data_IF_605144677164
#
_entry.id   IF_605144677164
#
_cell.length_a   1.000
_cell.length_b   1.000
_cell.length_c   1.000
_cell.angle_alpha   90.00
_cell.angle_beta   90.00
_cell.angle_gamma   90.00
#
_symmetry.space_group_name_H-M   'P 1'
#
loop_
_entity.id
_entity.type
_entity.pdbx_description
1 polymer ?
#
# COMPACT_ATOMS: atom_id res chain seq x y z
N UNK A 1 -4.79 16.74 12.74
CA UNK A 1 -4.22 15.79 13.16
C UNK A 1 -4.60 14.56 14.06
N UNK A 2 -4.62 13.13 13.75
CA UNK A 2 -5.12 12.11 14.19
C UNK A 2 -4.20 11.15 15.06
N UNK A 3 -2.59 11.45 14.18
CA UNK A 3 -1.81 10.32 15.13
C UNK A 3 -1.27 11.06 16.26
N UNK A 4 -1.08 10.51 17.28
CA UNK A 4 -0.29 11.57 18.63
C UNK A 4 -0.28 12.83 18.78
N UNK A 5 -1.34 13.19 18.07
CA UNK A 5 -2.17 14.96 17.74
C UNK A 5 -0.54 15.65 17.13
N UNK A 6 0.27 15.11 16.71
CA UNK A 6 1.65 15.57 15.87
C UNK A 6 1.26 15.74 14.79
N UNK A 7 0.78 14.53 13.86
CA UNK A 7 0.71 14.23 12.92
C UNK A 7 -0.43 13.80 12.24
N UNK A 8 -0.25 13.75 10.84
CA UNK A 8 -1.66 13.55 10.01
C UNK A 8 -1.23 12.32 9.74
N UNK A 9 -2.23 10.85 9.35
CA UNK A 9 -2.28 10.03 8.70
C UNK A 9 -2.89 9.68 8.42
N UNK A 10 -3.01 8.66 6.97
CA UNK A 10 -3.84 8.34 6.18
C UNK A 10 -4.60 9.58 5.94
N UNK A 11 -4.35 10.92 5.26
CA UNK A 11 -5.57 12.02 5.18
C UNK A 11 -6.32 12.69 6.41
N UNK A 12 -6.06 11.75 7.59
CA UNK A 12 -6.64 12.50 8.63
C UNK A 12 -7.91 11.45 9.27
N UNK A 13 -8.61 12.39 10.47
CA UNK A 13 -9.76 11.43 10.84
C UNK A 13 -10.45 10.73 10.46
N UNK A 14 -11.28 11.66 9.57
CA UNK A 14 -12.34 11.64 8.65
C UNK A 14 -11.87 11.54 7.10
N UNK A 15 -10.99 11.05 6.40
CA UNK A 15 -10.25 10.38 5.36
C UNK A 15 -11.37 9.77 4.33
N UNK A 16 -11.08 9.79 3.29
CA UNK A 16 -11.32 8.91 2.29
C UNK A 16 -12.11 7.29 3.12
N UNK A 17 -10.60 6.70 3.75
CA UNK A 17 -11.15 5.11 4.33
C UNK A 17 -11.88 5.43 5.46
N UNK A 18 -12.73 6.45 5.32
CA UNK A 18 -14.21 6.27 6.46
C UNK A 18 -15.03 7.02 5.73
N UNK A 19 -14.90 6.76 5.12
CA UNK A 19 -16.12 7.79 4.03
C UNK A 19 -16.81 6.54 3.62
N UNK A 20 -17.81 7.01 3.31
CA UNK A 20 -19.35 6.14 2.60
C UNK A 20 -19.02 6.72 0.93
N UNK A 21 -18.02 5.53 0.13
CA UNK A 21 -18.18 5.52 -1.03
C UNK A 21 -19.43 4.99 -1.81
N UNK A 22 -19.50 5.53 -3.01
CA UNK A 22 -20.98 5.53 -4.12
C UNK A 22 -20.18 4.73 -5.26
N UNK A 23 -21.43 3.56 -5.43
CA UNK A 23 -20.94 2.77 -6.83
C UNK A 23 -21.09 3.76 -7.86
N UNK A 24 -20.32 3.73 -8.64
CA UNK A 24 -20.41 4.45 -10.42
C UNK A 24 -20.97 3.57 -11.21
N UNK A 25 -20.17 2.06 -11.32
CA UNK A 25 -20.28 1.11 -12.25
C UNK A 25 -20.50 -0.64 -11.31
N UNK A 26 -21.16 -1.38 -11.78
CA UNK A 26 -20.91 -2.37 -11.52
C UNK A 26 -21.82 -3.83 -12.36
N UNK A 27 -20.75 -4.44 -12.59
CA UNK A 27 -21.29 -6.11 -13.42
C UNK A 27 -20.39 -7.08 -12.26
N UNK A 28 -20.28 -8.14 -13.40
CA UNK A 28 -20.36 -9.45 -13.07
C UNK A 28 -18.60 -9.42 -12.63
N UNK A 29 -17.92 -8.57 -12.74
CA UNK A 29 -16.11 -9.23 -13.31
C UNK A 29 -15.61 -7.23 -12.65
N UNK A 30 -16.60 -6.43 -12.37
CA UNK A 30 -16.00 -5.41 -11.96
C UNK A 30 -16.45 -4.47 -11.02
N UNK A 31 -16.06 -3.22 -10.31
CA UNK A 31 -17.21 -2.40 -9.70
C UNK A 31 -16.08 -1.35 -9.87
N UNK A 32 -16.85 -0.35 -9.96
CA UNK A 32 -16.31 1.30 -9.57
C UNK A 32 -16.80 2.09 -8.54
N UNK A 33 -16.07 2.20 -7.81
CA UNK A 33 -16.23 3.24 -6.75
C UNK A 33 -16.14 4.50 -6.94
N UNK A 34 -16.42 5.97 -6.42
CA UNK A 34 -16.11 7.05 -6.38
C UNK A 34 -16.90 8.06 -5.26
N UNK A 35 -15.85 8.57 -4.38
CA UNK A 35 -16.45 9.93 -3.75
C UNK A 35 -15.52 11.04 -4.01
N UNK A 36 -16.26 12.04 -3.44
CA UNK A 36 -16.59 13.26 -3.88
C UNK A 36 -16.02 13.92 -2.54
N UNK A 37 -14.74 14.72 -2.63
CA UNK A 37 -14.05 15.10 -1.10
C UNK A 37 -14.13 16.56 -1.73
N UNK A 38 -14.82 17.83 -0.52
CA UNK A 38 -15.25 19.02 -0.83
C UNK A 38 -13.58 19.86 -0.38
N UNK A 39 -13.86 21.33 -1.23
CA UNK A 39 -12.50 22.17 -0.90
C UNK A 39 -12.24 22.34 0.38
N UNK A 40 -11.51 21.96 1.11
CA UNK A 40 -11.08 22.18 2.74
C UNK A 40 -11.07 20.99 2.99
N UNK A 41 -11.73 20.22 2.87
CA UNK A 41 -12.18 18.86 3.82
C UNK A 41 -10.59 18.05 3.97
N UNK A 42 -10.25 17.59 5.06
CA UNK A 42 -9.20 17.67 5.75
C UNK A 42 -7.98 18.52 5.98
N UNK A 43 -8.20 19.71 4.71
CA UNK A 43 -7.05 20.39 5.03
C UNK A 43 -6.61 20.51 3.77
N UNK A 44 -7.18 19.76 2.59
CA UNK A 44 -6.69 19.15 1.28
C UNK A 44 -7.51 20.23 0.96
N UNK A 45 -6.90 20.90 -0.68
CA UNK A 45 -7.45 22.22 -0.90
C UNK A 45 -7.98 21.43 -2.53
N UNK A 46 -9.00 22.21 -2.91
CA UNK A 46 -9.84 21.87 -3.84
C UNK A 46 -10.79 20.58 -4.00
N UNK A 47 -12.16 21.03 -4.77
CA UNK A 47 -13.00 19.70 -4.83
C UNK A 47 -12.14 18.65 -5.23
N UNK A 48 -12.24 17.57 -4.87
CA UNK A 48 -11.21 16.19 -5.53
C UNK A 48 -12.12 14.85 -5.71
N UNK A 49 -12.45 14.60 -6.98
CA UNK A 49 -13.33 13.12 -7.07
C UNK A 49 -12.31 12.28 -7.00
N UNK A 50 -12.60 10.74 -6.08
CA UNK A 50 -11.49 9.82 -5.56
C UNK A 50 -12.44 8.99 -6.91
N UNK A 51 -11.57 7.99 -7.58
CA UNK A 51 -12.20 7.19 -7.86
C UNK A 51 -11.21 5.33 -7.87
N UNK A 52 -11.91 4.52 -7.43
CA UNK A 52 -11.17 2.99 -7.26
C UNK A 52 -12.22 2.04 -8.08
N UNK A 53 -11.27 1.67 -9.20
CA UNK A 53 -11.92 0.12 -10.09
C UNK A 53 -11.32 -1.10 -9.91
N UNK A 54 -12.15 -1.60 -9.24
CA UNK A 54 -12.06 -2.91 -8.86
C UNK A 54 -12.47 -4.24 -10.14
N UNK A 55 -11.36 -4.55 -10.83
CA UNK A 55 -11.53 -5.87 -11.94
C UNK A 55 -11.18 -6.82 -11.63
N UNK A 56 -11.91 -8.11 -11.59
CA UNK A 56 -11.19 -9.16 -11.43
C UNK A 56 -10.91 -10.02 -13.20
N UNK A 57 -9.05 -10.37 -13.57
CA UNK A 57 -9.45 -10.65 -14.44
C UNK A 57 -8.38 -11.89 -14.31
N UNK A 58 -8.47 -12.56 -15.04
CA UNK A 58 -8.07 -13.96 -15.88
C UNK A 58 -6.71 -14.21 -15.96
N UNK A 59 -6.35 -15.63 -15.30
CA UNK A 59 -7.46 -16.63 -14.82
C UNK A 59 -7.40 -16.12 -13.19
N UNK A 60 -6.71 -15.63 -12.31
CA UNK A 60 -7.22 -15.62 -11.11
C UNK A 60 -5.94 -13.97 -10.81
N UNK A 61 -6.44 -12.41 -11.29
CA UNK A 61 -6.26 -11.26 -10.71
C UNK A 61 -6.88 -10.59 -10.43
N UNK A 62 -6.77 -9.78 -9.73
CA UNK A 62 -7.22 -8.48 -9.48
C UNK A 62 -6.77 -6.90 -9.66
N UNK A 63 -7.45 -6.20 -10.68
CA UNK A 63 -6.46 -4.81 -11.45
C UNK A 63 -7.33 -4.10 -10.31
N UNK A 64 -6.79 -3.31 -9.72
CA UNK A 64 -7.13 -2.22 -9.07
C UNK A 64 -6.47 -0.69 -9.66
N UNK A 65 -7.13 0.52 -9.92
CA UNK A 65 -7.25 1.61 -10.58
C UNK A 65 -7.69 2.40 -9.68
N UNK A 66 -6.69 3.54 -8.73
CA UNK A 66 -6.83 4.28 -8.49
C UNK A 66 -6.59 5.89 -9.02
N UNK A 67 -7.65 6.51 -8.79
CA UNK A 67 -7.89 7.76 -9.75
C UNK A 67 -8.19 9.03 -8.67
N UNK A 68 -7.58 9.87 -9.13
CA UNK A 68 -8.15 11.72 -8.59
C UNK A 68 -7.93 12.50 -9.65
N UNK A 69 -9.02 13.35 -9.14
CA UNK A 69 -9.55 14.30 -10.55
C UNK A 69 -9.68 15.46 -9.58
N UNK A 70 -9.04 16.86 -9.74
CA UNK A 70 -8.86 17.91 -8.44
C UNK A 70 -9.57 19.12 -9.34
N UNK A 71 -9.74 19.90 -9.22
CA UNK A 71 -10.24 21.48 -9.55
C UNK A 71 -9.17 21.99 -9.45
N UNK A 72 -8.16 22.36 -8.43
CA UNK A 72 -7.43 22.82 -8.13
C UNK A 72 -5.95 21.87 -7.94
N UNK A 73 -4.59 22.73 -8.28
CA UNK A 73 -3.56 22.56 -7.72
C UNK A 73 -3.33 21.83 -6.02
N UNK A 74 -2.77 20.71 -6.43
CA UNK A 74 -3.18 20.21 -4.67
C UNK A 74 -1.96 18.20 -5.04
N UNK A 75 -1.95 17.87 -3.67
CA UNK A 75 -1.18 16.45 -3.77
C UNK A 75 -2.20 15.48 -3.48
N UNK A 76 -2.07 14.35 -3.94
CA UNK A 76 -2.64 13.22 -3.95
C UNK A 76 -2.11 11.91 -4.32
N UNK A 77 -1.89 11.05 -2.97
CA UNK A 77 -1.09 9.66 -2.97
C UNK A 77 -2.21 8.94 -2.40
N UNK A 78 -3.22 8.52 -3.19
CA UNK A 78 -3.72 7.21 -2.77
C UNK A 78 -3.19 5.79 -2.78
N UNK A 79 -3.09 5.20 -1.64
CA UNK A 79 -3.25 3.90 -1.83
C UNK A 79 -4.18 2.86 -1.37
N UNK A 80 -3.55 1.36 -1.98
CA UNK A 80 -4.69 0.42 -1.66
C UNK A 80 -4.03 -0.49 -0.12
N UNK A 81 -4.13 -0.44 1.03
CA UNK A 81 -3.25 -1.21 1.97
C UNK A 81 -3.99 -2.25 2.23
N UNK A 82 -3.93 -3.29 1.43
CA UNK A 82 -4.39 -4.90 2.05
C UNK A 82 -3.44 -5.34 3.04
N UNK A 83 -3.63 -6.38 4.36
CA UNK A 83 -2.85 -7.06 4.73
C UNK A 83 -3.16 -8.51 4.04
N UNK A 84 -2.32 -9.35 4.25
CA UNK A 84 -2.21 -10.32 3.06
C UNK A 84 -1.72 -11.69 4.20
N UNK A 85 -2.54 -13.02 4.63
CA UNK A 85 -2.27 -13.64 4.76
C UNK A 85 -3.01 -15.44 4.06
N UNK A 86 -1.80 -15.64 3.81
CA UNK A 86 -2.05 -16.65 2.09
C UNK A 86 -2.38 -18.44 2.71
N UNK A 87 -2.67 -18.39 3.77
CA UNK A 87 -3.18 -19.21 5.02
C UNK A 87 -3.96 -19.15 5.66
N UNK A 88 -4.29 -20.32 6.57
CA UNK A 88 -4.73 -20.04 8.07
C UNK A 88 -4.18 -19.99 8.94
N UNK A 89 -3.09 -20.14 9.21
CA UNK A 89 -2.09 -19.93 10.85
C UNK A 89 -1.99 -18.57 10.95
N UNK A 90 -2.53 -17.77 10.68
CA UNK A 90 -3.18 -15.89 11.73
C UNK A 90 -1.73 -15.33 11.28
N UNK A 91 -0.94 -15.70 11.32
CA UNK A 91 0.40 -14.94 11.07
C UNK A 91 1.04 -14.88 9.77
N UNK A 92 1.82 -14.15 9.38
CA UNK A 92 3.11 -14.28 7.94
C UNK A 92 4.33 -14.91 8.20
N UNK A 93 4.70 -15.85 9.41
CA UNK A 93 5.84 -16.32 9.96
C UNK A 93 6.05 -17.53 8.62
N UNK A 94 5.32 -18.53 8.08
CA UNK A 94 5.35 -19.37 7.37
C UNK A 94 5.44 -18.64 5.67
N UNK A 95 5.35 -17.63 5.69
CA UNK A 95 5.76 -17.01 4.05
C UNK A 95 7.07 -16.42 3.89
N UNK A 96 7.36 -16.14 2.66
CA UNK A 96 8.68 -15.99 2.10
C UNK A 96 8.29 -14.71 1.27
N UNK A 97 8.81 -13.87 1.63
CA UNK A 97 8.61 -12.24 0.98
C UNK A 97 10.19 -12.37 -0.04
N UNK A 98 9.64 -11.74 -1.39
CA UNK A 98 10.55 -10.87 -2.24
C UNK A 98 10.22 -9.52 -2.52
N UNK A 99 10.73 -8.46 -2.73
CA UNK A 99 10.52 -7.06 -3.50
C UNK A 99 11.99 -6.72 -4.23
N UNK A 100 11.16 -6.36 -5.24
CA UNK A 100 12.28 -5.89 -6.27
C UNK A 100 12.74 -4.88 -6.69
N UNK A 101 13.41 -4.10 -5.25
CA UNK A 101 13.22 -2.71 -4.73
C UNK A 101 15.04 -2.73 -4.17
N UNK A 102 15.88 -2.02 -5.00
CA UNK A 102 17.13 -1.93 -4.01
C UNK A 102 16.82 -0.31 -3.05
N UNK A 103 16.07 -0.02 -2.52
CA UNK A 103 16.09 1.03 -1.65
C UNK A 103 14.82 1.32 -0.82
N UNK A 104 14.94 1.56 -0.21
CA UNK A 104 13.70 2.26 0.75
C UNK A 104 14.04 3.72 1.48
N UNK A 105 12.78 3.90 1.95
CA UNK A 105 12.88 5.49 2.84
C UNK A 105 12.88 5.06 4.30
N UNK A 106 14.34 5.11 5.17
CA UNK A 106 14.38 5.21 6.57
C UNK A 106 13.28 5.96 7.25
N UNK A 107 12.96 5.84 8.31
CA UNK A 107 11.59 6.95 9.18
C UNK A 107 12.49 6.66 10.34
N UNK A 108 12.00 8.03 11.20
CA UNK A 108 12.69 8.31 12.42
C UNK A 108 11.82 8.13 13.64
N UNK A 109 12.28 7.97 15.01
CA UNK A 109 11.01 8.01 15.77
C UNK A 109 9.16 7.53 16.22
N UNK A 110 8.87 8.63 14.88
CA UNK A 110 7.54 8.82 14.79
C UNK A 110 7.20 7.95 13.10
N UNK A 111 7.51 7.59 12.74
CA UNK A 111 7.47 6.90 11.60
C UNK A 111 7.52 7.80 10.19
N UNK A 112 7.77 8.77 10.43
CA UNK A 112 8.18 9.74 9.41
C UNK A 112 9.27 9.80 8.79
N UNK A 113 9.39 9.37 7.02
CA UNK A 113 10.45 9.35 6.29
C UNK A 113 11.52 10.38 6.83
N UNK A 114 12.69 10.23 6.87
CA UNK A 114 14.01 10.93 6.89
C UNK A 114 13.79 12.38 5.98
N UNK A 115 13.80 12.21 4.60
CA UNK A 115 14.23 12.32 3.45
C UNK A 115 15.56 11.79 2.84
N UNK A 116 15.68 10.52 3.77
CA UNK A 116 17.10 9.79 3.15
C UNK A 116 17.03 8.52 1.88
N UNK A 117 17.26 7.99 1.05
CA UNK A 117 17.12 6.68 0.68
C UNK A 117 18.32 6.05 0.76
N UNK A 118 17.68 5.27 1.55
CA UNK A 118 18.59 3.60 1.55
C UNK A 118 18.96 2.64 1.04
N UNK A 119 19.94 1.99 0.78
CA UNK A 119 20.39 0.89 0.33
C UNK A 119 19.53 -0.27 1.37
N UNK A 120 18.91 -0.92 0.33
CA UNK A 120 17.90 -2.68 1.13
C UNK A 120 18.91 -3.97 1.83
N UNK A 121 20.43 -3.79 1.05
CA UNK A 121 21.98 -4.61 0.77
C UNK A 121 22.25 -4.71 2.52
N UNK A 122 22.59 -6.20 2.71
CA UNK A 122 23.05 -6.28 4.49
C UNK A 122 22.15 -5.75 5.53
N UNK A 123 20.63 -5.30 4.98
CA UNK A 123 19.81 -4.92 6.16
C UNK A 123 18.73 -5.47 6.37
N UNK A 124 18.01 -5.22 7.61
CA UNK A 124 17.05 -6.33 7.91
C UNK A 124 15.88 -6.21 6.67
N UNK A 125 15.99 -5.14 5.86
CA UNK A 125 14.83 -4.73 4.82
C UNK A 125 15.57 -5.27 3.51
N UNK A 126 16.37 -5.90 3.33
CA UNK A 126 16.52 -6.84 2.25
C UNK A 126 15.79 -7.91 1.94
N UNK A 127 15.19 -8.08 0.81
CA UNK A 127 14.13 -8.90 0.25
C UNK A 127 14.50 -8.71 -1.25
N UNK A 128 15.63 -8.56 -1.42
CA UNK A 128 15.96 -9.05 -3.47
C UNK A 128 15.86 -10.49 -3.69
N UNK A 129 16.07 -11.25 -2.70
CA UNK A 129 15.82 -12.70 -2.52
C UNK A 129 14.74 -13.43 -1.99
N UNK A 130 14.25 -14.39 -2.36
CA UNK A 130 13.00 -14.74 -1.53
C UNK A 130 13.76 -14.78 -0.03
N UNK A 131 12.86 -14.49 0.94
CA UNK A 131 13.31 -14.66 2.52
C UNK A 131 12.24 -14.89 3.32
N UNK A 132 12.61 -15.63 4.08
CA UNK A 132 11.58 -16.36 5.21
C UNK A 132 10.94 -14.96 6.13
N UNK A 133 9.56 -14.75 6.39
CA UNK A 133 9.31 -13.90 7.76
C UNK A 133 9.00 -14.27 9.09
N UNK A 134 9.35 -15.18 9.33
CA UNK A 134 9.21 -15.87 10.78
C UNK A 134 10.58 -14.93 11.52
N UNK A 135 11.53 -14.41 11.16
CA UNK A 135 12.41 -14.13 12.09
C UNK A 135 11.90 -12.67 12.42
N UNK A 136 11.10 -11.83 11.44
CA UNK A 136 10.76 -10.78 11.44
C UNK A 136 9.68 -10.64 12.32
N UNK A 137 8.74 -11.77 12.47
CA UNK A 137 7.24 -11.79 13.51
C UNK A 137 7.76 -12.42 14.70
N UNK A 138 8.93 -13.15 14.90
CA UNK A 138 9.04 -13.41 15.91
C UNK A 138 10.25 -12.09 17.04
N UNK A 139 10.64 -11.37 16.18
CA UNK A 139 11.32 -10.29 16.63
C UNK A 139 10.60 -8.86 16.29
N UNK A 140 9.53 -8.88 17.49
CA UNK A 140 8.49 -7.61 16.94
C UNK A 140 9.32 -6.11 17.50
N UNK A 141 10.16 -6.41 17.89
CA UNK A 141 11.22 -4.66 18.15
C UNK A 141 11.58 -3.87 16.80
N UNK A 142 11.53 -4.59 16.06
CA UNK A 142 11.41 -3.97 14.80
C UNK A 142 10.84 -3.99 13.61
N UNK A 143 9.62 -3.24 13.53
CA UNK A 143 8.56 -3.90 11.98
C UNK A 143 9.28 -3.01 10.73
N UNK A 144 8.90 -4.28 9.98
CA UNK A 144 8.79 -3.66 8.25
C UNK A 144 7.48 -3.44 8.17
N UNK A 145 7.54 -1.93 8.30
CA UNK A 145 6.74 -0.82 7.78
C UNK A 145 7.17 0.17 7.28
N UNK A 146 7.80 0.12 5.96
CA UNK A 146 8.89 0.42 5.49
C UNK A 146 8.16 1.27 4.04
N UNK A 147 8.17 2.21 3.42
CA UNK A 147 8.21 2.28 1.75
C UNK A 147 9.34 1.54 0.71
N UNK A 148 9.19 1.17 0.20
CA UNK A 148 10.51 0.46 -0.89
C UNK A 148 10.36 1.73 -2.07
N UNK A 149 11.59 1.84 -3.16
CA UNK A 149 11.28 2.71 -3.74
C UNK A 149 11.51 2.15 -4.53
N UNK A 150 10.39 1.75 -5.97
CA UNK A 150 10.69 1.13 -7.29
C UNK A 150 11.39 1.97 -8.11
N UNK A 151 12.01 1.22 -9.21
CA UNK A 151 12.75 2.20 -10.26
C UNK A 151 11.65 3.01 -10.83
N UNK A 152 11.85 3.80 -11.31
CA UNK A 152 11.37 5.24 -11.77
C UNK A 152 11.12 5.00 -13.57
N UNK A 153 11.81 4.87 -13.60
CA UNK A 153 11.67 4.50 -15.81
C UNK A 153 10.89 4.03 -16.34
N UNK A 154 10.14 3.20 -15.46
CA UNK A 154 9.13 1.84 -15.97
C UNK A 154 7.42 2.43 -15.48
N UNK A 155 7.06 2.43 -16.39
CA UNK A 155 5.64 3.14 -16.84
C UNK A 155 4.67 2.21 -16.88
N UNK A 156 4.85 0.81 -17.40
CA UNK A 156 4.27 -0.65 -17.12
C UNK A 156 3.88 -1.05 -16.16
N UNK A 157 3.41 -2.15 -15.87
CA UNK A 157 2.80 -3.15 -14.94
C UNK A 157 3.85 -4.20 -14.98
N UNK A 158 4.28 -4.31 -13.19
CA UNK A 158 5.52 -5.17 -13.44
C UNK A 158 5.53 -5.93 -12.14
N UNK A 159 6.29 -7.14 -12.02
CA UNK A 159 5.69 -7.69 -10.62
C UNK A 159 6.67 -6.73 -10.14
N UNK A 160 6.52 -6.36 -8.61
CA UNK A 160 6.99 -5.52 -7.85
C UNK A 160 7.36 -6.39 -6.13
N UNK A 161 6.89 -7.37 -6.53
CA UNK A 161 7.02 -8.18 -4.89
C UNK A 161 6.04 -9.65 -5.40
N UNK A 162 6.48 -10.78 -4.46
CA UNK A 162 6.05 -11.86 -4.00
C UNK A 162 5.77 -12.45 -2.96
N UNK A 163 4.63 -12.74 -2.88
CA UNK A 163 4.71 -13.55 -1.16
C UNK A 163 3.99 -14.85 -1.50
N UNK A 164 5.07 -15.57 -1.13
CA UNK A 164 4.37 -17.17 -0.88
C UNK A 164 4.27 -17.45 0.24
N UNK A 165 3.20 -18.29 0.52
CA UNK A 165 2.58 -19.14 1.79
C UNK A 165 3.64 -20.88 1.50
N UNK A 166 4.38 -21.17 2.81
CA UNK A 166 4.59 -22.63 2.46
C UNK A 166 4.07 -23.40 2.69
N UNK A 167 2.54 -23.32 4.09
CA UNK A 167 1.70 -24.03 3.96
C UNK A 167 1.29 -24.11 2.82
N UNK A 168 0.18 -23.62 2.55
CA UNK A 168 -0.79 -23.69 1.28
C UNK A 168 -0.15 -23.61 -0.20
N UNK A 169 1.29 -23.27 -0.17
CA UNK A 169 1.26 -23.44 -1.64
C UNK A 169 0.93 -22.00 -2.25
N UNK A 170 0.17 -21.47 -1.86
CA UNK A 170 -0.41 -20.02 -2.56
C UNK A 170 0.35 -18.55 -2.38
N UNK A 171 0.43 -18.59 -3.80
CA UNK A 171 1.47 -17.04 -4.04
C UNK A 171 0.67 -15.92 -5.40
N UNK A 172 0.90 -14.94 -4.38
CA UNK A 172 0.37 -13.61 -4.55
C UNK A 172 1.41 -12.99 -5.22
N UNK A 173 1.65 -11.85 -7.07
CA UNK A 173 1.91 -11.13 -7.17
C UNK A 173 1.76 -10.06 -7.40
#
# INVERSE_FOLDING_TARGET
KNENSIQTLHGGSNSCSFAHWRIAHKDSKSVIFYLDEPDGHMGFPGNCRLQVHYEVIKPMGLHVTLQAISDRDGFCNLTLHPYFCLDDSGNIANHDLQIHAEHYLPVDDFLIPTGKINKVIDSQFDFLKPRNLEPIVSHQEHPIDHNYCLATSQTELREIAVLKSRLSNITLK
#
